data_IF_943505269866
#
_entry.id   IF_943505269866
#
_cell.length_a   1.000
_cell.length_b   1.000
_cell.length_c   1.000
_cell.angle_alpha   90.00
_cell.angle_beta   90.00
_cell.angle_gamma   90.00
#
_symmetry.space_group_name_H-M   'P 1'
#
loop_
_entity.id
_entity.type
_entity.pdbx_description
1 polymer ?
#
# COMPACT_ATOMS: atom_id res chain seq x y z
N UNK A 1 -10.82 -27.57 3.32
CA UNK A 1 -11.48 -26.52 2.59
C UNK A 1 -11.70 -25.61 2.62
N UNK A 2 -13.04 -26.03 2.63
CA UNK A 2 -14.54 -24.99 3.22
C UNK A 2 -14.00 -24.51 5.03
N UNK A 3 -13.52 -25.23 5.65
CA UNK A 3 -13.50 -24.65 6.99
C UNK A 3 -12.33 -23.56 7.04
N UNK A 4 -11.23 -24.51 6.46
CA UNK A 4 -9.47 -23.68 6.22
C UNK A 4 -10.34 -21.91 5.81
N UNK A 5 -11.36 -22.29 4.73
CA UNK A 5 -11.57 -20.80 4.47
C UNK A 5 -12.34 -19.74 5.51
N UNK A 6 -13.30 -20.79 5.90
CA UNK A 6 -14.45 -20.21 7.60
C UNK A 6 -13.59 -19.53 8.46
N UNK A 7 -12.36 -20.23 8.68
CA UNK A 7 -11.46 -19.74 10.13
C UNK A 7 -10.69 -18.77 10.14
N UNK A 8 -10.34 -18.41 8.43
CA UNK A 8 -9.44 -17.17 7.87
C UNK A 8 -9.16 -17.07 6.70
N UNK A 9 -10.47 -16.51 6.32
CA UNK A 9 -11.25 -15.75 4.81
C UNK A 9 -9.49 -15.01 3.88
N UNK A 10 -8.48 -14.57 5.24
CA UNK A 10 -7.54 -13.74 4.60
C UNK A 10 -6.38 -14.07 4.32
N UNK A 11 -5.99 -15.67 4.91
CA UNK A 11 -5.11 -16.40 4.23
C UNK A 11 -4.75 -16.80 2.96
N UNK A 12 -3.73 -16.08 2.52
CA UNK A 12 -2.85 -17.08 1.20
C UNK A 12 -3.22 -17.93 0.67
N UNK A 13 -3.10 -17.95 -0.40
CA UNK A 13 -2.99 -19.57 -1.27
C UNK A 13 -1.85 -20.41 -0.20
N UNK A 14 -0.66 -19.61 -0.64
CA UNK A 14 0.73 -20.03 -0.55
C UNK A 14 0.82 -20.71 1.08
N UNK A 15 -0.06 -20.16 2.04
CA UNK A 15 0.00 -20.47 3.41
C UNK A 15 -0.88 -21.88 3.74
N UNK A 16 -1.91 -21.77 2.74
CA UNK A 16 -2.59 -22.86 2.82
C UNK A 16 -2.34 -23.99 2.24
N UNK A 17 -1.43 -24.00 1.21
CA UNK A 17 -1.09 -24.72 0.36
C UNK A 17 0.18 -25.40 1.39
N UNK A 18 1.04 -24.53 2.12
CA UNK A 18 1.51 -25.35 3.45
C UNK A 18 1.08 -26.37 4.65
N UNK A 19 -0.17 -25.59 5.03
CA UNK A 19 -0.66 -26.11 6.13
C UNK A 19 -1.51 -27.30 5.48
N UNK A 20 -2.13 -27.49 4.42
CA UNK A 20 -3.08 -29.19 4.10
C UNK A 20 -1.94 -29.86 3.53
N UNK A 21 -0.87 -29.64 3.46
CA UNK A 21 0.31 -30.56 2.12
C UNK A 21 0.01 -30.52 0.80
N UNK A 22 -0.62 -29.54 0.37
CA UNK A 22 -1.36 -29.66 -1.06
C UNK A 22 -0.78 -28.81 -2.20
N UNK A 23 -0.06 -28.95 -3.49
CA UNK A 23 -0.12 -27.91 -4.61
C UNK A 23 -1.23 -26.82 -4.31
N UNK A 24 -0.68 -25.75 -4.08
CA UNK A 24 -1.05 -24.38 -4.92
C UNK A 24 -1.94 -24.36 -5.76
N UNK A 25 -1.02 -25.20 -6.65
CA UNK A 25 -2.05 -25.14 -8.16
C UNK A 25 -4.07 -25.73 -7.72
N UNK A 26 -3.63 -26.59 -7.06
CA UNK A 26 -4.94 -27.93 -6.38
C UNK A 26 -5.74 -26.96 -5.51
N UNK A 27 -5.02 -26.56 -4.41
CA UNK A 27 -5.67 -25.24 -4.11
C UNK A 27 -6.80 -23.99 -5.21
N UNK A 28 -5.71 -23.55 -5.96
CA UNK A 28 -6.47 -22.96 -6.98
C UNK A 28 -7.54 -23.23 -8.30
N UNK A 29 -7.23 -24.49 -8.45
CA UNK A 29 -8.80 -25.52 -8.74
C UNK A 29 -9.52 -25.54 -8.31
N UNK A 30 -9.31 -25.91 -6.67
CA UNK A 30 -10.30 -26.48 -6.13
C UNK A 30 -11.45 -24.87 -5.59
N UNK A 31 -10.19 -23.98 -5.59
CA UNK A 31 -11.30 -22.52 -5.27
C UNK A 31 -11.88 -21.67 -6.31
N UNK A 32 -11.12 -22.19 -7.70
CA UNK A 32 -12.02 -21.24 -8.56
C UNK A 32 -12.96 -22.35 -9.85
N UNK A 33 -12.54 -23.44 -9.63
CA UNK A 33 -12.82 -24.20 -10.78
C UNK A 33 -14.35 -25.58 -10.01
N UNK A 34 -13.77 -25.83 -9.29
CA UNK A 34 -15.06 -26.51 -8.53
C UNK A 34 -16.23 -25.20 -8.02
N UNK A 35 -17.32 -25.61 -8.65
CA UNK A 35 -18.36 -24.55 -8.81
C UNK A 35 -19.12 -24.97 -6.87
N UNK A 36 -18.92 -26.04 -6.74
CA UNK A 36 -19.53 -26.41 -5.48
C UNK A 36 -19.07 -25.72 -4.04
N UNK A 37 -17.26 -24.82 -4.44
CA UNK A 37 -17.40 -23.90 -3.43
C UNK A 37 -17.71 -22.54 -3.57
N UNK A 38 -17.62 -22.64 -5.01
CA UNK A 38 -17.79 -20.69 -5.07
C UNK A 38 -17.42 -19.53 -4.63
N UNK A 39 -16.15 -20.19 -4.25
CA UNK A 39 -15.22 -19.48 -3.52
C UNK A 39 -14.19 -18.71 -3.94
N UNK A 40 -14.44 -17.45 -4.46
CA UNK A 40 -13.74 -16.28 -5.02
C UNK A 40 -12.97 -15.53 -4.60
N UNK A 41 -11.57 -15.75 -5.00
CA UNK A 41 -10.11 -15.04 -4.05
C UNK A 41 -10.14 -13.85 -4.80
N UNK A 42 -10.35 -13.16 -3.25
CA UNK A 42 -10.41 -11.31 -3.73
C UNK A 42 -9.19 -10.93 -2.89
N UNK A 43 -8.88 -9.66 -4.26
CA UNK A 43 -7.32 -9.13 -3.47
C UNK A 43 -8.10 -8.36 -2.32
N UNK A 44 -7.12 -8.18 -0.91
CA UNK A 44 -6.80 -7.13 -0.16
C UNK A 44 -6.56 -5.51 -0.78
N UNK A 45 -7.62 -4.89 -0.24
CA UNK A 45 -7.05 -4.01 -0.79
C UNK A 45 -6.89 -2.61 0.80
N UNK A 46 -6.16 -2.16 0.92
CA UNK A 46 -5.66 -0.72 1.88
C UNK A 46 -6.63 0.02 1.55
N UNK A 47 -7.50 0.15 2.10
CA UNK A 47 -8.62 1.38 2.56
C UNK A 47 -8.72 1.85 3.28
N UNK A 48 -8.73 3.36 3.38
CA UNK A 48 -8.76 4.10 4.82
C UNK A 48 -9.64 3.21 6.15
N UNK A 49 -9.27 3.62 7.00
CA UNK A 49 -9.98 2.46 8.21
C UNK A 49 -11.57 3.50 8.60
N UNK A 50 -12.28 2.73 8.42
CA UNK A 50 -13.89 3.08 8.85
C UNK A 50 -14.01 3.18 9.68
N UNK A 51 -14.16 4.21 10.66
CA UNK A 51 -14.39 4.41 11.69
C UNK A 51 -15.72 4.53 12.47
N UNK A 52 -16.03 3.84 13.25
CA UNK A 52 -17.62 3.32 13.40
C UNK A 52 -18.48 4.16 13.71
N UNK A 53 -18.18 5.68 13.50
CA UNK A 53 -19.04 7.17 13.72
C UNK A 53 -19.14 7.53 12.26
N UNK A 54 -18.32 7.21 11.14
CA UNK A 54 -17.67 7.52 9.71
C UNK A 54 -19.19 6.40 9.40
N UNK A 55 -19.80 5.61 9.51
CA UNK A 55 -21.07 4.77 9.01
C UNK A 55 -22.44 5.87 8.95
N UNK A 56 -22.85 6.17 10.41
CA UNK A 56 -23.72 7.58 10.87
C UNK A 56 -23.72 8.60 9.64
N UNK A 57 -22.44 9.16 9.64
CA UNK A 57 -22.02 10.23 8.86
C UNK A 57 -22.53 9.95 7.69
N UNK A 58 -21.76 8.96 6.81
CA UNK A 58 -21.80 8.51 5.23
C UNK A 58 -23.53 8.24 5.04
N UNK A 59 -23.99 7.47 5.97
CA UNK A 59 -25.29 7.69 5.58
C UNK A 59 -26.39 9.06 6.32
N UNK A 60 -26.34 9.81 6.93
CA UNK A 60 -26.71 10.94 6.89
C UNK A 60 -26.52 11.98 5.60
N UNK A 61 -25.27 12.37 5.06
CA UNK A 61 -24.92 12.76 3.99
C UNK A 61 -25.54 12.27 2.40
N UNK A 62 -25.29 10.79 2.69
CA UNK A 62 -26.35 10.40 1.66
C UNK A 62 -27.83 10.51 1.39
N UNK A 63 -28.76 10.11 2.48
CA UNK A 63 -29.98 10.69 2.86
C UNK A 63 -29.88 12.51 1.98
N UNK A 64 -28.95 13.80 3.07
CA UNK A 64 -29.09 14.42 2.55
C UNK A 64 -28.95 14.60 0.93
N UNK A 65 -28.48 14.12 0.38
CA UNK A 65 -28.14 14.12 -0.92
C UNK A 65 -29.12 13.57 -1.97
N UNK A 66 -29.61 12.70 -1.31
CA UNK A 66 -31.09 12.34 -2.10
C UNK A 66 -31.94 13.45 -2.13
N UNK A 67 -32.68 13.91 -1.01
CA UNK A 67 -32.90 15.07 -1.04
C UNK A 67 -32.80 16.06 -2.03
N UNK A 68 -31.95 16.95 -2.02
CA UNK A 68 -31.29 17.81 -2.37
C UNK A 68 -31.51 17.45 -4.16
N UNK A 69 -30.90 16.06 -4.28
CA UNK A 69 -31.67 14.91 -6.10
C UNK A 69 -33.19 15.62 -6.55
N UNK A 70 -33.94 15.34 -5.26
CA UNK A 70 -35.50 15.65 -5.25
C UNK A 70 -35.82 17.24 -5.90
N UNK A 71 -34.91 17.56 -4.72
CA UNK A 71 -35.16 19.47 -5.15
C UNK A 71 -35.00 19.75 -6.55
N UNK A 72 -33.41 19.15 -6.83
CA UNK A 72 -33.02 19.76 -7.99
C UNK A 72 -32.60 18.33 -8.76
N UNK A 73 -33.21 18.15 -9.96
CA UNK A 73 -32.51 16.58 -10.84
C UNK A 73 -30.82 17.18 -10.67
N UNK A 74 -30.52 18.30 -11.19
CA UNK A 74 -29.02 19.14 -11.90
C UNK A 74 -28.11 19.35 -10.82
N UNK A 75 -28.67 19.05 -9.40
CA UNK A 75 -27.93 19.20 -8.41
C UNK A 75 -26.44 18.87 -8.60
N UNK A 76 -26.56 17.68 -8.76
CA UNK A 76 -24.88 16.66 -9.08
C UNK A 76 -24.19 17.23 -10.10
N UNK A 77 -24.85 17.91 -11.04
CA UNK A 77 -23.41 18.68 -11.98
C UNK A 77 -23.07 19.80 -11.56
N UNK A 78 -23.49 20.76 -10.50
CA UNK A 78 -23.41 21.94 -9.76
C UNK A 78 -22.30 21.53 -8.41
N UNK A 79 -22.01 19.96 -8.08
CA UNK A 79 -20.87 19.99 -7.36
C UNK A 79 -19.84 19.52 -7.89
N UNK A 80 -18.75 20.57 -7.65
CA UNK A 80 -16.95 20.44 -7.77
C UNK A 80 -16.41 19.94 -6.59
N UNK A 81 -15.77 19.12 -7.08
CA UNK A 81 -15.26 18.27 -6.18
C UNK A 81 -13.77 19.08 -6.40
N UNK A 82 -12.97 19.35 -4.90
CA UNK A 82 -11.87 19.78 -5.16
C UNK A 82 -10.45 19.18 -3.95
N UNK A 83 -9.49 18.07 -4.60
CA UNK A 83 -8.74 17.90 -3.76
C UNK A 83 -7.70 18.41 -2.71
N UNK A 84 -8.06 18.74 -1.91
CA UNK A 84 -7.01 19.31 -0.72
C UNK A 84 -5.59 18.96 -0.22
N UNK A 85 -5.43 18.18 -1.41
CA UNK A 85 -4.16 16.76 -0.71
C UNK A 85 -2.89 17.31 -1.76
N UNK A 86 -3.24 18.21 -2.77
CA UNK A 86 -1.78 18.47 -3.41
C UNK A 86 -1.55 19.82 -2.93
N UNK A 87 -2.32 20.88 -2.42
CA UNK A 87 -1.60 21.77 -1.35
C UNK A 87 -0.85 21.74 -0.56
N UNK A 88 -1.52 20.61 0.29
CA UNK A 88 -0.90 20.46 1.82
C UNK A 88 0.32 20.04 1.24
N UNK A 89 0.71 19.32 0.52
CA UNK A 89 1.98 19.03 -0.10
C UNK A 89 3.24 20.02 -0.32
N UNK A 90 2.33 20.64 -1.14
CA UNK A 90 3.26 21.95 -1.71
C UNK A 90 3.83 22.46 -0.41
N UNK A 91 2.86 22.91 0.10
CA UNK A 91 3.03 23.75 1.62
C UNK A 91 3.99 23.12 2.14
N UNK A 92 3.90 21.84 2.49
CA UNK A 92 5.19 21.21 3.18
C UNK A 92 6.93 20.97 2.96
N UNK A 93 6.91 21.28 1.44
CA UNK A 93 7.65 21.54 1.08
C UNK A 93 8.13 22.54 1.06
N UNK A 94 8.06 23.79 1.23
CA UNK A 94 7.96 25.30 1.24
C UNK A 94 8.66 25.17 2.65
N UNK A 95 7.56 24.91 3.40
CA UNK A 95 8.24 24.67 5.21
C UNK A 95 10.25 24.01 5.21
N UNK A 96 10.49 22.74 4.62
CA UNK A 96 11.08 22.41 4.22
C UNK A 96 12.41 23.21 3.35
N UNK A 97 11.89 23.86 2.50
CA UNK A 97 13.09 24.76 2.52
C UNK A 97 13.40 25.90 2.72
N UNK A 98 12.25 26.58 3.67
CA UNK A 98 12.58 27.60 4.24
C UNK A 98 13.71 27.09 5.59
N UNK A 99 13.66 25.79 6.30
CA UNK A 99 14.29 25.19 7.16
C UNK A 99 15.71 24.98 6.58
N UNK A 100 16.10 24.59 5.24
CA UNK A 100 16.75 24.39 4.71
C UNK A 100 17.89 25.52 4.33
N UNK A 101 17.75 26.82 4.51
CA UNK A 101 18.04 28.38 4.14
C UNK A 101 18.08 28.36 3.35
N UNK A 102 17.35 28.15 1.91
CA UNK A 102 17.11 28.39 0.32
C UNK A 102 18.69 28.21 -0.14
N UNK A 103 19.93 26.61 0.30
CA UNK A 103 20.78 26.43 0.13
C UNK A 103 20.63 25.21 -1.31
N UNK A 104 19.02 24.87 -1.31
CA UNK A 104 18.70 24.11 -1.95
C UNK A 104 17.23 23.80 -2.68
N UNK A 105 16.94 24.04 -4.02
CA UNK A 105 15.75 24.41 -4.38
C UNK A 105 15.53 23.06 -4.32
N UNK A 106 13.37 23.40 -4.32
CA UNK A 106 13.13 22.13 -3.86
C UNK A 106 12.89 21.09 -4.53
N UNK A 107 12.86 21.33 -6.02
CA UNK A 107 12.95 20.56 -7.21
C UNK A 107 14.51 19.23 -6.96
N UNK A 108 15.64 19.94 -6.73
CA UNK A 108 16.75 19.26 -6.48
C UNK A 108 16.56 18.45 -5.41
N UNK A 109 16.21 19.11 -3.55
CA UNK A 109 15.49 18.39 -2.58
C UNK A 109 14.88 16.82 -3.29
N UNK A 110 13.83 17.14 -3.78
CA UNK A 110 13.07 15.96 -4.10
C UNK A 110 13.67 14.69 -4.91
N UNK A 111 14.47 15.62 -6.11
CA UNK A 111 15.24 14.60 -6.67
C UNK A 111 16.28 14.22 -6.48
N UNK A 112 16.99 14.33 -5.10
CA UNK A 112 17.72 13.88 -4.20
C UNK A 112 17.08 13.24 -3.23
N UNK A 113 15.81 13.25 -2.63
CA UNK A 113 15.32 12.21 -2.17
C UNK A 113 15.15 11.10 -2.41
N UNK A 114 14.55 11.34 -4.15
CA UNK A 114 14.14 9.79 -4.70
C UNK A 114 15.30 9.45 -5.02
N UNK A 115 16.22 9.67 -5.66
CA UNK A 115 17.47 9.12 -5.98
C UNK A 115 18.03 8.16 -4.54
N UNK A 116 17.79 9.00 -3.51
CA UNK A 116 18.68 7.89 -1.94
C UNK A 116 17.46 7.04 -1.80
N UNK A 117 16.20 7.05 -2.02
CA UNK A 117 15.04 5.90 -1.92
C UNK A 117 15.12 5.21 -2.72
N UNK A 118 15.53 5.43 -3.59
CA UNK A 118 15.66 4.38 -4.80
C UNK A 118 17.35 3.54 -4.47
N UNK A 119 18.02 4.18 -4.61
CA UNK A 119 19.03 3.38 -4.27
C UNK A 119 19.18 2.73 -2.69
N UNK A 120 18.57 2.95 -1.54
CA UNK A 120 18.40 2.28 -0.52
C UNK A 120 17.56 0.52 -0.63
N UNK A 121 15.97 1.15 -1.84
CA UNK A 121 15.11 0.22 -1.98
C UNK A 121 15.93 -0.82 -3.00
N UNK A 122 16.79 -0.41 -3.58
CA UNK A 122 17.89 -1.74 -4.69
C UNK A 122 18.97 -2.02 -3.39
N UNK A 123 19.25 -1.60 -2.45
CA UNK A 123 20.32 -2.43 -1.29
C UNK A 123 19.16 -3.21 -1.15
N UNK A 124 17.86 -2.78 -0.06
CA UNK A 124 17.22 -3.25 0.57
C UNK A 124 16.92 -5.13 -0.37
N UNK A 125 16.42 -4.49 -1.23
CA UNK A 125 16.17 -5.51 -2.23
C UNK A 125 17.23 -6.71 -2.41
N UNK A 126 18.60 -6.60 -2.85
CA UNK A 126 20.00 -7.20 -2.75
C UNK A 126 19.53 -8.30 -1.59
N UNK A 127 19.45 -7.71 -0.19
CA UNK A 127 19.31 -7.88 0.94
C UNK A 127 18.30 -8.87 1.45
N UNK A 128 17.12 -8.92 0.67
CA UNK A 128 15.91 -9.73 0.77
C UNK A 128 16.21 -10.78 -0.15
N UNK A 129 16.77 -10.60 -1.37
CA UNK A 129 16.89 -11.71 -2.52
C UNK A 129 17.73 -12.21 -2.07
N UNK A 130 18.90 -12.37 -1.36
CA UNK A 130 19.60 -13.29 -0.88
C UNK A 130 19.67 -14.30 -0.14
N UNK A 131 19.71 -15.13 -0.99
CA UNK A 131 19.70 -16.76 -0.51
C UNK A 131 20.51 -17.75 -1.02
N UNK A 132 21.54 -18.06 -0.12
CA UNK A 132 22.86 -18.62 0.15
C UNK A 132 22.34 -20.14 -0.18
N UNK A 133 22.87 -20.71 -1.33
CA UNK A 133 23.09 -22.36 -1.45
C UNK A 133 24.21 -22.39 -2.13
N UNK A 134 24.66 -23.83 -1.45
CA UNK A 134 26.14 -24.30 -1.88
C UNK A 134 27.40 -23.44 -1.43
N UNK A 135 28.77 -23.75 -0.78
CA UNK A 135 29.32 -23.98 -0.25
C UNK A 135 30.40 -22.53 -0.77
N UNK A 136 31.66 -21.60 -0.18
CA UNK A 136 32.63 -21.47 -0.47
C UNK A 136 32.74 -19.87 0.02
N UNK A 137 33.32 -19.96 0.96
CA UNK A 137 34.11 -18.63 1.93
C UNK A 137 33.05 -17.67 1.91
N UNK A 138 33.31 -17.17 3.21
CA UNK A 138 32.82 -15.66 3.72
C UNK A 138 33.73 -14.86 3.96
N UNK A 139 34.07 -13.44 3.09
CA UNK A 139 34.61 -12.56 3.37
C UNK A 139 33.60 -11.85 4.19
N UNK A 140 33.96 -12.02 5.56
CA UNK A 140 33.59 -10.57 6.44
C UNK A 140 34.13 -9.15 5.99
N UNK A 141 33.55 -8.37 5.09
CA UNK A 141 33.57 -7.68 4.94
C UNK A 141 32.72 -6.32 6.16
N UNK A 142 33.44 -5.99 6.93
CA UNK A 142 33.49 -4.94 8.07
C UNK A 142 33.61 -3.66 7.35
N UNK A 143 31.61 -3.16 6.96
CA UNK A 143 31.67 -2.03 6.18
C UNK A 143 32.01 -0.83 7.26
N UNK A 144 33.60 -0.05 7.16
CA UNK A 144 33.95 1.16 7.16
C UNK A 144 33.35 2.78 6.88
N UNK A 145 32.98 3.13 7.82
CA UNK A 145 32.20 4.33 7.89
C UNK A 145 33.90 5.31 8.14
N UNK A 146 34.13 5.85 7.32
CA UNK A 146 34.85 7.00 7.64
C UNK A 146 34.22 8.29 7.12
N UNK A 147 33.89 9.86 7.88
CA UNK A 147 33.62 10.25 7.45
C UNK A 147 34.39 11.33 7.17
N UNK A 148 34.78 12.13 6.36
CA UNK A 148 36.06 13.30 6.16
C UNK A 148 34.85 14.28 6.31
N UNK A 149 35.59 14.84 7.32
CA UNK A 149 35.12 16.42 7.37
C UNK A 149 36.26 17.04 7.03
N UNK A 150 35.80 17.91 6.01
CA UNK A 150 36.32 19.26 5.48
C UNK A 150 35.04 20.43 5.40
#
# INVERSE_FOLDING_TARGET
MRESVRENSRRSISHRSQELGLFATSIWRILRIFRDLGLHPYKIQLTQELKVNNHRQHRVFAYWVLEQLEVNPNFAKQIIFSDKTHFQKKTLWQKVLNMMRGQLSAENAKNRWKYLRDCYMKAKKKQQTYIPSSSGTIPKKKIHFTFLSK
#
